data_IF_448994728093
#
_entry.id   IF_448994728093
#
_cell.length_a   1.000
_cell.length_b   1.000
_cell.length_c   1.000
_cell.angle_alpha   90.00
_cell.angle_beta   90.00
_cell.angle_gamma   90.00
#
_symmetry.space_group_name_H-M   'P 1'
#
loop_
_entity.id
_entity.type
_entity.pdbx_description
1 polymer ?
#
# COMPACT_ATOMS: atom_id res chain seq x y z
N UNK A 1 5.75 1.15 -21.18
CA UNK A 1 6.17 1.49 -19.70
C UNK A 1 5.18 1.68 -18.45
N UNK A 2 4.35 2.31 -18.70
CA UNK A 2 3.21 2.48 -17.62
C UNK A 2 2.91 1.15 -16.99
N UNK A 3 2.52 0.18 -17.73
CA UNK A 3 1.78 -0.89 -17.00
C UNK A 3 2.63 -1.90 -16.43
N UNK A 4 4.05 -2.14 -16.94
CA UNK A 4 4.59 -2.76 -15.48
C UNK A 4 5.46 -2.07 -14.65
N UNK A 5 5.34 -0.57 -14.71
CA UNK A 5 5.10 0.01 -13.24
C UNK A 5 4.15 -0.07 -12.05
N UNK A 6 2.66 -0.14 -12.62
CA UNK A 6 1.62 -0.62 -11.79
C UNK A 6 1.79 -2.13 -11.46
N UNK A 7 2.06 -2.88 -12.16
CA UNK A 7 2.02 -4.31 -11.55
C UNK A 7 3.53 -4.54 -10.64
N UNK A 8 4.80 -3.54 -10.79
CA UNK A 8 5.73 -3.71 -10.00
C UNK A 8 4.91 -3.20 -8.88
N UNK A 9 4.02 -1.80 -8.52
CA UNK A 9 3.81 -1.58 -7.61
C UNK A 9 2.44 -2.44 -6.55
N UNK A 10 1.63 -2.83 -7.33
CA UNK A 10 1.45 -3.74 -6.84
C UNK A 10 1.84 -5.04 -6.06
N UNK A 11 3.01 -5.85 -7.16
CA UNK A 11 3.83 -6.48 -6.43
C UNK A 11 4.17 -5.95 -4.73
N UNK A 12 4.67 -4.69 -5.06
CA UNK A 12 5.36 -4.55 -3.47
C UNK A 12 3.76 -4.48 -2.95
N UNK A 13 2.86 -4.26 -3.13
CA UNK A 13 1.95 -4.13 -2.23
C UNK A 13 1.43 -5.58 -1.41
N UNK A 14 1.07 -6.41 -2.78
CA UNK A 14 0.82 -7.65 -2.24
C UNK A 14 1.94 -8.94 -1.57
N UNK A 15 3.51 -8.08 -1.88
CA UNK A 15 4.71 -8.78 -1.25
C UNK A 15 4.66 -8.45 0.58
N UNK A 16 3.82 -7.45 1.03
CA UNK A 16 3.58 -6.74 2.28
C UNK A 16 2.29 -7.95 3.19
N UNK A 17 1.67 -8.61 2.32
CA UNK A 17 0.75 -9.31 2.88
C UNK A 17 1.59 -10.43 2.93
N UNK A 18 1.92 -11.16 1.76
CA UNK A 18 2.36 -12.39 2.38
C UNK A 18 3.34 -13.05 3.08
N UNK A 19 4.49 -11.54 2.87
CA UNK A 19 5.53 -11.89 3.98
C UNK A 19 5.14 -11.64 5.55
N UNK A 20 4.12 -10.90 5.74
CA UNK A 20 3.77 -11.32 6.96
C UNK A 20 2.71 -12.16 7.39
N UNK A 21 1.84 -13.16 6.22
CA UNK A 21 1.41 -14.08 6.21
C UNK A 21 1.95 -15.44 6.94
N UNK A 22 2.72 -16.28 6.58
CA UNK A 22 3.51 -17.23 5.90
C UNK A 22 4.93 -17.23 5.44
N UNK A 23 5.67 -17.84 6.54
CA UNK A 23 7.22 -17.81 5.45
C UNK A 23 7.28 -19.06 4.42
N UNK A 24 6.15 -19.69 3.99
CA UNK A 24 6.04 -20.96 3.24
C UNK A 24 5.24 -19.77 1.51
N UNK A 25 4.79 -19.10 1.80
CA UNK A 25 3.68 -18.22 0.77
C UNK A 25 5.15 -17.37 0.79
N UNK A 26 5.90 -16.74 1.25
CA UNK A 26 6.85 -15.84 1.25
C UNK A 26 7.72 -16.33 0.29
N UNK A 27 8.74 -17.23 0.67
CA UNK A 27 9.72 -18.35 -0.26
C UNK A 27 9.22 -18.60 -1.11
N UNK A 28 7.63 -19.08 -1.26
CA UNK A 28 7.06 -19.19 -2.88
C UNK A 28 7.32 -17.92 -3.57
N UNK A 29 6.79 -17.13 -3.38
CA UNK A 29 7.03 -15.67 -3.71
C UNK A 29 7.82 -15.38 -4.37
N UNK A 30 9.51 -15.29 -3.71
CA UNK A 30 10.94 -15.56 -3.66
C UNK A 30 10.68 -15.96 -4.71
N UNK A 31 10.74 -17.53 -5.18
CA UNK A 31 11.11 -18.66 -5.71
C UNK A 31 10.35 -18.26 -7.32
N UNK A 32 9.22 -17.51 -7.60
CA UNK A 32 8.91 -16.78 -8.29
C UNK A 32 9.67 -16.20 -9.08
N UNK A 33 9.97 -15.74 -8.66
CA UNK A 33 10.78 -14.10 -9.01
C UNK A 33 12.64 -14.18 -9.10
N UNK A 34 12.62 -15.25 -8.63
CA UNK A 34 13.61 -15.65 -8.57
C UNK A 34 14.60 -15.40 -9.89
N UNK A 35 15.97 -15.00 -10.60
CA UNK A 35 16.76 -14.66 -9.60
C UNK A 35 16.35 -13.43 -9.61
N UNK A 36 15.43 -12.64 -9.72
CA UNK A 36 15.43 -11.20 -10.28
C UNK A 36 14.81 -10.06 -8.52
N UNK A 37 14.78 -10.89 -7.17
CA UNK A 37 15.24 -10.74 -5.94
C UNK A 37 14.70 -9.19 -5.88
N UNK A 38 15.51 -8.22 -6.30
CA UNK A 38 15.76 -6.78 -7.00
C UNK A 38 14.37 -6.49 -7.39
N UNK A 39 13.54 -6.88 -7.65
CA UNK A 39 12.17 -6.73 -8.12
C UNK A 39 11.34 -6.53 -6.99
N UNK A 40 11.24 -7.58 -5.66
CA UNK A 40 10.41 -7.12 -5.05
C UNK A 40 10.59 -6.06 -3.89
N UNK A 41 12.48 -5.55 -3.96
CA UNK A 41 12.57 -4.25 -3.16
C UNK A 41 12.47 -2.77 -3.56
N UNK A 42 13.12 -3.01 -4.99
CA UNK A 42 13.55 -1.45 -5.92
C UNK A 42 12.21 -1.65 -6.90
N UNK A 43 11.15 -0.79 -6.97
CA UNK A 43 10.35 -0.62 -7.87
C UNK A 43 10.91 0.04 -9.00
N UNK A 44 11.64 1.01 -9.11
CA UNK A 44 12.16 1.58 -10.28
C UNK A 44 13.75 0.82 -10.87
N UNK A 45 13.91 -0.28 -9.65
CA UNK A 45 15.27 -0.84 -10.56
C UNK A 45 15.00 -1.84 -11.25
N UNK A 46 16.00 -1.40 -12.61
CA UNK A 46 15.64 -2.33 -13.69
C UNK A 46 17.25 -3.16 -14.43
N UNK A 47 17.16 -4.12 -14.76
CA UNK A 47 18.47 -4.61 -15.51
C UNK A 47 18.03 -4.72 -17.16
N UNK A 48 19.51 -4.51 -18.15
CA UNK A 48 19.00 -4.19 -19.21
C UNK A 48 18.70 -5.37 -19.80
N UNK A 49 18.62 -6.65 -19.48
CA UNK A 49 17.19 -7.80 -19.94
C UNK A 49 16.01 -7.22 -19.44
N UNK A 50 15.57 -6.77 -18.19
CA UNK A 50 14.34 -6.60 -18.04
C UNK A 50 14.04 -5.47 -18.70
N UNK A 51 14.51 -4.33 -19.16
CA UNK A 51 14.11 -3.36 -20.36
C UNK A 51 14.07 -4.11 -21.92
N UNK A 52 15.00 -4.82 -21.96
CA UNK A 52 14.08 -6.04 -23.53
C UNK A 52 13.07 -6.63 -23.44
N UNK A 53 12.71 -6.90 -22.01
CA UNK A 53 11.64 -8.10 -21.93
C UNK A 53 10.56 -7.21 -21.41
N UNK A 54 10.70 -6.02 -21.65
CA UNK A 54 9.81 -4.82 -21.55
C UNK A 54 9.18 -4.30 -23.02
N UNK A 55 10.57 -4.54 -23.61
CA UNK A 55 9.81 -4.37 -24.92
C UNK A 55 9.29 -5.41 -26.04
N UNK A 56 9.36 -6.75 -25.55
CA UNK A 56 9.15 -7.76 -25.98
C UNK A 56 7.67 -8.29 -24.62
N UNK A 57 7.12 -7.74 -23.92
CA UNK A 57 5.73 -7.64 -23.14
C UNK A 57 6.13 -9.26 -22.46
N UNK A 58 7.21 -9.99 -22.68
CA UNK A 58 7.25 -11.04 -21.55
C UNK A 58 7.40 -10.41 -20.14
N UNK A 59 7.98 -9.38 -19.60
CA UNK A 59 8.38 -9.15 -18.57
C UNK A 59 6.81 -9.29 -18.07
N UNK A 60 6.16 -8.34 -18.43
CA UNK A 60 4.39 -7.78 -18.29
C UNK A 60 3.58 -9.06 -17.76
N UNK A 61 3.55 -9.63 -19.10
CA UNK A 61 3.07 -11.36 -18.74
C UNK A 61 3.57 -12.40 -17.50
N UNK A 62 5.02 -12.18 -17.11
CA UNK A 62 5.48 -12.84 -15.99
C UNK A 62 4.67 -12.07 -14.54
N UNK A 63 4.73 -10.68 -14.88
CA UNK A 63 4.38 -10.09 -13.73
C UNK A 63 2.93 -10.51 -13.63
N UNK A 64 2.44 -10.14 -14.18
CA UNK A 64 0.79 -10.62 -14.21
C UNK A 64 0.75 -11.61 -13.53
N UNK A 65 1.31 -13.00 -13.96
CA UNK A 65 0.87 -14.40 -13.55
C UNK A 65 1.39 -14.13 -11.98
N UNK A 66 2.43 -13.59 -11.41
CA UNK A 66 2.92 -13.45 -10.55
C UNK A 66 2.25 -13.04 -9.49
N UNK A 67 1.60 -11.41 -9.78
CA UNK A 67 0.80 -11.11 -9.19
C UNK A 67 -0.75 -11.08 -8.92
N UNK A 68 -1.47 -11.85 -10.25
CA UNK A 68 -2.04 -13.13 -9.95
C UNK A 68 -2.27 -14.31 -8.88
N UNK A 69 -1.32 -14.87 -9.07
CA UNK A 69 -1.04 -15.93 -8.32
C UNK A 69 -1.24 -15.18 -6.50
N UNK A 70 -0.40 -14.08 -6.17
CA UNK A 70 -0.38 -13.47 -4.49
C UNK A 70 -1.15 -12.52 -4.64
N UNK A 71 -2.41 -12.08 -5.42
CA UNK A 71 -3.35 -11.44 -4.94
C UNK A 71 -4.94 -12.95 -4.55
N UNK A 72 -4.71 -13.63 -5.21
CA UNK A 72 -5.60 -15.37 -4.88
C UNK A 72 -5.53 -15.82 -3.70
N UNK A 73 -3.92 -15.47 -3.41
CA UNK A 73 -3.39 -15.62 -1.97
C UNK A 73 -4.37 -14.93 -1.16
N UNK A 74 -4.44 -13.54 -1.09
CA UNK A 74 -4.98 -12.79 -0.30
C UNK A 74 -6.25 -12.56 -0.09
N UNK A 75 -6.93 -12.74 -1.03
CA UNK A 75 -8.63 -13.33 -1.11
C UNK A 75 -8.52 -14.51 -0.38
N UNK A 76 -7.75 -15.76 -0.44
CA UNK A 76 -7.84 -17.25 0.21
C UNK A 76 -7.90 -17.29 1.70
N UNK A 77 -6.68 -16.65 1.81
CA UNK A 77 -6.33 -16.60 2.94
C UNK A 77 -7.11 -15.61 4.26
N UNK A 78 -7.68 -16.00 4.96
CA UNK A 78 -8.12 -15.50 6.33
C UNK A 78 -6.96 -14.43 6.85
N UNK A 79 -5.60 -14.63 7.12
CA UNK A 79 -5.04 -13.92 7.64
C UNK A 79 -4.68 -12.65 6.91
N UNK A 80 -4.85 -12.93 5.29
CA UNK A 80 -4.62 -11.28 4.46
C UNK A 80 -5.78 -11.16 4.45
N UNK A 81 -7.31 -12.03 4.55
CA UNK A 81 -8.29 -10.66 4.09
C UNK A 81 -8.21 -9.98 4.73
N UNK A 82 -8.30 -10.51 6.33
CA UNK A 82 -8.57 -9.72 7.29
C UNK A 82 -7.45 -7.95 7.33
N UNK A 83 -6.85 -8.06 6.55
CA UNK A 83 -5.50 -6.96 6.58
C UNK A 83 -6.07 -6.00 5.77
N UNK A 84 -7.52 -6.16 5.03
CA UNK A 84 -7.88 -5.55 4.05
C UNK A 84 -8.63 -3.85 5.05
N UNK A 85 -8.53 -3.00 3.98
CA UNK A 85 -8.57 -1.28 4.69
C UNK A 85 -10.12 -1.24 4.09
N UNK A 86 -10.78 -0.81 5.02
CA UNK A 86 -12.21 0.19 4.77
C UNK A 86 -12.39 1.64 4.41
N UNK A 87 -12.83 1.75 3.31
CA UNK A 87 -12.85 3.35 2.99
C UNK A 87 -13.65 3.74 4.15
N UNK A 88 -13.16 4.94 5.01
CA UNK A 88 -13.38 6.03 5.69
C UNK A 88 -14.91 7.36 5.01
N UNK A 89 -15.05 6.86 3.76
CA UNK A 89 -15.84 7.68 3.16
C UNK A 89 -17.62 7.28 2.56
N UNK A 90 -17.36 6.33 1.72
CA UNK A 90 -18.44 5.63 1.75
C UNK A 90 -18.96 4.48 2.92
N UNK A 91 -18.20 4.36 3.75
CA UNK A 91 -18.21 3.31 5.00
C UNK A 91 -18.98 1.99 4.41
N UNK A 92 -18.27 1.65 3.58
CA UNK A 92 -19.07 -0.09 2.76
C UNK A 92 -18.00 -1.03 3.80
N UNK A 93 -19.29 -2.12 3.91
CA UNK A 93 -18.51 -3.33 4.63
C UNK A 93 -17.15 -3.96 3.71
N UNK A 94 -17.47 -3.69 2.35
CA UNK A 94 -16.08 -4.64 1.41
C UNK A 94 -14.92 -4.14 1.86
N UNK A 95 -14.03 -5.36 2.07
CA UNK A 95 -12.73 -4.79 2.33
C UNK A 95 -11.93 -4.26 1.05
N UNK A 96 -11.52 -3.02 1.05
CA UNK A 96 -10.25 -2.73 -0.32
C UNK A 96 -8.89 -2.77 0.25
N UNK A 97 -8.66 -3.14 -0.90
CA UNK A 97 -6.91 -3.35 -1.03
C UNK A 97 -5.79 -2.61 -1.89
N UNK A 98 -4.52 -1.87 -0.84
CA UNK A 98 -3.84 -1.19 -2.26
C UNK A 98 -3.45 -1.54 -3.38
N UNK A 99 -3.34 -3.14 -4.07
CA UNK A 99 -2.94 -3.67 -4.89
C UNK A 99 -4.14 -3.56 -5.86
N UNK A 100 -5.47 -3.53 -5.71
CA UNK A 100 -6.14 -2.89 -6.68
C UNK A 100 -6.35 -1.04 -7.13
N UNK A 101 -4.85 -1.05 -7.71
CA UNK A 101 -4.73 0.21 -8.31
C UNK A 101 -5.73 0.72 -9.38
N UNK A 102 -6.80 0.31 -9.94
CA UNK A 102 -7.97 0.60 -10.35
C UNK A 102 -9.52 1.12 -10.07
N UNK A 103 -9.17 0.86 -8.81
CA UNK A 103 -10.85 1.23 -7.91
C UNK A 103 -10.38 1.44 -6.54
N UNK A 104 -9.23 1.51 -6.15
CA UNK A 104 -8.37 2.36 -4.88
C UNK A 104 -7.16 3.00 -5.03
N UNK A 105 -7.30 4.03 -4.37
CA UNK A 105 -6.63 5.28 -4.03
C UNK A 105 -5.37 5.33 -2.81
N UNK A 106 -4.36 5.17 -2.54
CA UNK A 106 -3.39 5.48 -1.04
C UNK A 106 -3.14 6.39 -1.26
N UNK A 107 -3.65 6.75 0.02
CA UNK A 107 -3.21 8.37 0.37
C UNK A 107 -1.30 8.30 0.72
N UNK A 108 -0.62 9.26 0.07
CA UNK A 108 0.93 9.41 1.06
C UNK A 108 1.76 9.68 1.92
N UNK A 109 0.51 10.60 2.63
CA UNK A 109 0.90 10.80 4.23
C UNK A 109 0.69 9.94 4.67
N UNK A 110 -0.65 9.72 5.35
CA UNK A 110 -1.46 8.97 6.02
C UNK A 110 -1.31 7.32 5.42
N UNK A 111 -1.05 6.85 4.02
CA UNK A 111 -1.32 5.41 4.09
C UNK A 111 -2.47 4.67 3.79
N UNK A 112 -3.86 5.58 3.78
CA UNK A 112 -4.79 4.69 3.95
C UNK A 112 -5.22 5.00 2.81
N UNK A 113 -6.32 3.93 2.34
CA UNK A 113 -6.12 3.12 1.27
C UNK A 113 -8.29 3.85 1.44
N UNK A 114 -8.71 4.37 -0.47
CA UNK A 114 -10.03 4.86 -0.23
C UNK A 114 -10.59 4.30 -1.62
N UNK A 115 -11.63 4.41 -2.10
CA UNK A 115 -12.00 3.89 -3.33
C UNK A 115 -11.55 5.17 -4.14
N UNK A 116 -11.06 5.56 -5.32
CA UNK A 116 -10.78 6.57 -6.18
C UNK A 116 -12.09 6.97 -6.32
N UNK A 117 -12.69 7.04 -6.54
CA UNK A 117 -13.83 7.89 -6.84
C UNK A 117 -14.34 8.72 -5.00
N UNK A 118 -14.53 7.85 -4.25
CA UNK A 118 -14.43 8.78 -2.55
C UNK A 118 -13.46 9.70 -2.16
N UNK A 119 -12.24 9.76 -3.14
CA UNK A 119 -10.70 10.23 -2.88
C UNK A 119 -10.77 11.30 -3.77
N UNK A 120 -11.43 11.36 -4.70
CA UNK A 120 -11.67 12.25 -5.65
C UNK A 120 -12.46 13.66 -5.02
N UNK A 121 -13.66 13.23 -4.49
CA UNK A 121 -14.57 14.07 -4.01
C UNK A 121 -13.79 14.63 -2.72
N UNK A 122 -13.33 14.22 -1.51
CA UNK A 122 -12.57 14.21 -0.70
C UNK A 122 -10.99 14.62 -0.52
N UNK A 123 -11.19 15.72 -1.68
CA UNK A 123 -9.46 16.45 -0.72
C UNK A 123 -9.52 17.84 -0.01
N UNK A 124 -9.20 18.25 1.22
CA UNK A 124 -7.66 16.71 1.22
C UNK A 124 -8.26 15.58 2.25
N UNK A 125 -7.64 14.67 2.07
CA UNK A 125 -7.78 13.27 2.36
C UNK A 125 -8.27 13.44 4.40
N UNK A 126 -9.42 12.89 4.24
CA UNK A 126 -10.39 13.27 6.01
C UNK A 126 -9.85 12.88 6.89
N UNK A 127 -8.69 11.08 6.79
CA UNK A 127 -7.75 11.51 7.30
C UNK A 127 -6.46 12.27 8.13
N UNK A 128 -5.95 12.27 6.72
CA UNK A 128 -5.03 14.03 7.29
C UNK A 128 -5.57 15.06 7.57
N UNK A 129 -6.91 15.36 7.56
CA UNK A 129 -7.31 16.62 7.88
C UNK A 129 -7.86 16.77 9.43
N UNK A 130 -8.42 15.17 9.96
CA UNK A 130 -8.82 15.08 11.35
C UNK A 130 -7.38 15.07 11.87
N UNK A 131 -6.29 14.10 11.37
CA UNK A 131 -4.97 14.31 12.46
C UNK A 131 -4.22 15.30 12.64
N UNK A 132 -4.31 16.41 11.72
CA UNK A 132 -3.72 17.67 11.45
C UNK A 132 -4.77 18.71 12.37
N UNK A 133 -5.33 18.66 12.53
CA UNK A 133 -6.23 19.26 13.91
C UNK A 133 -6.24 18.72 15.23
N UNK A 134 -6.24 17.67 15.15
CA UNK A 134 -5.99 17.19 16.37
C UNK A 134 -4.53 17.90 16.84
N UNK A 135 -3.39 17.34 16.28
CA UNK A 135 -2.14 18.17 16.47
C UNK A 135 -1.88 19.67 16.56
N UNK A 136 -3.02 20.21 16.09
CA UNK A 136 -3.03 21.54 16.53
C UNK A 136 -3.74 22.35 17.54
N UNK A 137 -4.32 21.29 18.04
CA UNK A 137 -5.32 21.26 19.71
C UNK A 137 -4.26 20.93 20.78
N UNK A 138 -3.27 19.71 20.19
CA UNK A 138 -1.83 19.53 21.44
C UNK A 138 -1.21 20.65 21.38
N UNK A 139 -0.86 21.31 20.52
CA UNK A 139 -0.22 22.71 20.24
C UNK A 139 -0.70 23.97 21.24
N UNK A 140 -1.66 23.52 21.43
CA UNK A 140 -2.43 25.11 22.29
C UNK A 140 -2.54 24.66 24.10
N UNK A 141 -1.94 23.25 24.24
CA UNK A 141 -2.30 22.96 25.74
C UNK A 141 -0.33 23.16 26.12
N UNK A 142 0.65 22.90 25.27
CA UNK A 142 1.72 23.43 26.16
C UNK A 142 2.19 24.84 26.41
N UNK A 143 0.83 25.92 25.84
CA UNK A 143 2.06 27.09 26.21
C UNK A 143 0.65 27.66 27.29
N UNK A 144 0.31 26.41 28.28
CA UNK A 144 -0.48 27.28 29.24
C UNK A 144 0.23 26.08 30.74
N UNK A 145 1.50 26.37 30.77
CA UNK A 145 1.82 26.26 32.35
C UNK A 145 1.51 27.33 33.25
N UNK A 146 0.81 26.61 34.37
CA UNK A 146 0.54 27.35 35.51
C UNK A 146 1.55 27.67 36.11
N UNK A 147 1.91 29.10 36.02
CA UNK A 147 3.39 29.88 36.99
C UNK A 147 3.15 29.47 38.14
N UNK A 148 3.87 28.39 38.64
CA UNK A 148 3.45 27.97 39.94
C UNK A 148 4.66 28.31 40.47
N UNK A 149 4.47 29.74 41.27
CA UNK A 149 5.49 30.67 42.30
C UNK A 149 5.44 30.55 43.62
N UNK A 150 5.84 29.88 44.17
CA UNK A 150 6.24 29.14 44.98
C UNK A 150 6.92 30.23 46.18
N UNK A 151 5.71 30.85 47.47
CA UNK A 151 6.21 32.15 47.77
C UNK A 151 7.31 31.36 49.43
N UNK A 152 8.48 32.15 49.20
CA UNK A 152 9.63 31.85 50.08
C UNK A 152 9.08 32.06 51.78
#
# INVERSE_FOLDING_TARGET
MSEVKTLRLQLKYVKAYLFTCNQSVAEDLRKRVWPKDYMLDRIHLYSVVDLLQVTSGQLQQHLKKVVKHATKHVYKCQLCSQKGFLCEVCNSPNPIYPFETETTVRCDRCKAVFHAKCRADNRPCPKCARRDLRRSQFRTVEDTSPDFTFPV
#
